data_IF_580968822624
#
_entry.id   IF_580968822624
#
_cell.length_a   1.000
_cell.length_b   1.000
_cell.length_c   1.000
_cell.angle_alpha   90.00
_cell.angle_beta   90.00
_cell.angle_gamma   90.00
#
_symmetry.space_group_name_H-M   'P 1'
#
loop_
_entity.id
_entity.type
_entity.pdbx_description
1 polymer ?
#
# COMPACT_ATOMS: atom_id res chain seq x y z
N UNK A 1 -29.89 -1.54 -4.68
CA UNK A 1 -30.01 -3.02 -4.62
C UNK A 1 -28.43 -3.54 -5.64
N UNK A 2 -27.54 -4.03 -4.66
CA UNK A 2 -26.39 -5.02 -5.53
C UNK A 2 -26.62 -6.58 -5.34
N UNK A 3 -26.40 -6.81 -6.34
CA UNK A 3 -26.78 -8.50 -6.68
C UNK A 3 -25.19 -9.09 -6.97
N UNK A 4 -25.25 -9.77 -5.81
CA UNK A 4 -24.13 -10.81 -5.75
C UNK A 4 -23.90 -12.45 -6.86
N UNK A 5 -24.92 -11.87 -7.74
CA UNK A 5 -25.32 -13.03 -8.46
C UNK A 5 -25.13 -12.87 -9.59
N UNK A 6 -23.57 -13.51 -10.09
CA UNK A 6 -23.30 -12.93 -11.65
C UNK A 6 -24.85 -12.95 -12.87
N UNK A 7 -24.71 -11.92 -13.64
CA UNK A 7 -25.39 -11.63 -14.31
C UNK A 7 -24.67 -12.60 -15.88
N UNK A 8 -25.55 -13.08 -16.93
CA UNK A 8 -25.21 -13.11 -17.97
C UNK A 8 -24.32 -12.52 -19.16
N UNK A 9 -24.24 -11.53 -18.41
CA UNK A 9 -23.21 -10.64 -19.34
C UNK A 9 -21.41 -10.65 -17.98
N UNK A 10 -21.33 -11.36 -17.21
CA UNK A 10 -19.99 -11.69 -16.35
C UNK A 10 -19.35 -11.89 -16.94
N UNK A 11 -19.05 -12.83 -18.12
CA UNK A 11 -18.20 -13.34 -18.65
C UNK A 11 -17.42 -12.36 -19.34
N UNK A 12 -18.97 -11.74 -20.38
CA UNK A 12 -18.11 -10.15 -21.05
C UNK A 12 -17.47 -9.37 -20.57
N UNK A 13 -18.01 -9.03 -19.49
CA UNK A 13 -16.99 -8.08 -18.64
C UNK A 13 -15.62 -8.81 -17.62
N UNK A 14 -15.56 -9.71 -17.41
CA UNK A 14 -14.66 -10.50 -16.94
C UNK A 14 -13.46 -10.44 -17.77
N UNK A 15 -13.76 -10.40 -19.44
CA UNK A 15 -12.46 -10.81 -20.45
C UNK A 15 -12.67 -8.91 -21.24
N UNK A 16 -13.41 -8.01 -20.01
CA UNK A 16 -13.18 -6.85 -21.05
C UNK A 16 -11.76 -5.94 -21.05
N UNK A 17 -11.20 -5.13 -21.20
CA UNK A 17 -10.06 -4.19 -21.44
C UNK A 17 -10.34 -3.53 -19.59
N UNK A 18 -11.52 -3.16 -19.82
CA UNK A 18 -11.52 -2.32 -18.37
C UNK A 18 -11.50 -3.10 -16.81
N UNK A 19 -12.07 -4.81 -17.17
CA UNK A 19 -11.50 -5.34 -16.07
C UNK A 19 -10.24 -5.55 -15.57
N UNK A 20 -9.36 -5.82 -16.97
CA UNK A 20 -7.63 -5.62 -17.29
C UNK A 20 -7.07 -4.48 -16.54
N UNK A 21 -7.68 -3.52 -16.82
CA UNK A 21 -7.51 -2.48 -16.05
C UNK A 21 -7.38 -2.57 -14.27
N UNK A 22 -8.70 -2.71 -14.22
CA UNK A 22 -9.19 -2.95 -12.24
C UNK A 22 -7.95 -3.78 -12.37
N UNK A 23 -7.67 -4.92 -12.46
CA UNK A 23 -6.93 -5.81 -11.60
C UNK A 23 -5.42 -5.26 -11.86
N UNK A 24 -4.82 -4.19 -12.60
CA UNK A 24 -3.72 -3.68 -12.19
C UNK A 24 -3.91 -2.82 -11.04
N UNK A 25 -5.23 -1.74 -10.44
CA UNK A 25 -5.40 -1.20 -9.32
C UNK A 25 -5.03 -2.19 -8.25
N UNK A 26 -5.82 -3.01 -8.29
CA UNK A 26 -5.94 -4.28 -7.18
C UNK A 26 -4.26 -5.10 -6.84
N UNK A 27 -3.44 -5.14 -8.15
CA UNK A 27 -2.27 -5.62 -7.71
C UNK A 27 -1.28 -4.70 -6.77
N UNK A 28 -1.83 -3.58 -7.35
CA UNK A 28 -0.80 -2.40 -6.52
C UNK A 28 -1.19 -2.25 -4.96
N UNK A 29 -2.45 -2.63 -4.65
CA UNK A 29 -3.20 -2.82 -3.30
C UNK A 29 -2.51 -3.83 -2.42
N UNK A 30 -2.10 -5.03 -3.29
CA UNK A 30 -1.41 -5.65 -2.79
C UNK A 30 0.38 -6.08 -2.89
N UNK A 31 0.79 -4.84 -3.48
CA UNK A 31 2.45 -4.76 -3.56
C UNK A 31 3.12 -4.65 -2.30
N UNK A 32 2.69 -4.06 -1.22
CA UNK A 32 3.23 -4.31 0.07
C UNK A 32 4.09 -5.09 0.33
N UNK A 33 3.84 -6.10 0.17
CA UNK A 33 5.07 -7.88 0.07
C UNK A 33 6.58 -7.51 0.37
N UNK A 34 6.39 -7.08 -0.76
CA UNK A 34 8.29 -6.22 -1.11
C UNK A 34 9.05 -5.94 -0.29
N UNK A 35 8.31 -5.33 0.42
CA UNK A 35 8.84 -4.73 1.55
C UNK A 35 9.61 -5.17 2.85
N UNK A 36 9.18 -6.60 2.84
CA UNK A 36 9.42 -7.84 3.81
C UNK A 36 10.63 -8.40 3.13
N UNK A 37 10.85 -8.28 1.71
CA UNK A 37 12.02 -9.15 1.21
C UNK A 37 13.16 -7.78 1.48
N UNK A 38 12.93 -6.64 1.29
CA UNK A 38 14.05 -5.93 1.89
C UNK A 38 14.82 -5.78 2.94
N UNK A 39 14.10 -6.48 4.10
CA UNK A 39 14.71 -6.39 5.56
C UNK A 39 14.90 -7.88 5.92
N UNK A 40 15.06 -8.56 4.58
CA UNK A 40 15.09 -9.85 4.70
C UNK A 40 16.40 -10.65 5.77
N UNK A 41 17.62 -9.65 5.36
CA UNK A 41 18.76 -9.65 5.86
C UNK A 41 18.91 -9.19 7.78
N UNK A 42 17.67 -8.54 8.31
CA UNK A 42 17.77 -8.13 9.76
C UNK A 42 16.33 -9.41 10.35
N UNK A 43 15.93 -10.44 9.46
CA UNK A 43 15.41 -11.28 9.99
C UNK A 43 15.86 -12.47 10.42
N UNK A 44 15.72 -13.15 11.67
CA UNK A 44 16.11 -14.29 12.11
C UNK A 44 15.66 -15.57 11.37
N UNK A 45 16.19 -16.31 10.67
CA UNK A 45 15.31 -17.31 9.83
C UNK A 45 14.35 -17.03 8.94
N UNK A 46 14.92 -16.17 7.82
CA UNK A 46 14.26 -15.68 6.43
C UNK A 46 13.78 -16.61 5.89
N UNK A 47 14.43 -17.47 5.32
CA UNK A 47 14.21 -18.77 4.58
C UNK A 47 12.66 -19.08 4.90
N UNK A 48 12.50 -19.66 6.76
CA UNK A 48 11.51 -20.07 7.07
C UNK A 48 10.15 -19.09 7.51
N UNK A 49 10.67 -17.94 8.19
CA UNK A 49 9.95 -17.33 8.61
C UNK A 49 8.98 -16.19 7.36
N UNK A 50 10.05 -15.61 6.74
CA UNK A 50 9.15 -14.46 5.68
C UNK A 50 8.42 -15.42 4.35
N UNK A 51 8.56 -17.09 4.13
CA UNK A 51 7.26 -17.40 3.12
C UNK A 51 6.23 -17.39 4.11
N UNK A 52 6.03 -17.86 5.56
CA UNK A 52 4.99 -18.08 6.16
C UNK A 52 4.47 -16.69 6.53
N UNK A 53 5.30 -15.05 6.99
CA UNK A 53 4.74 -14.03 7.31
C UNK A 53 3.81 -13.94 6.00
N UNK A 54 4.39 -14.01 4.59
CA UNK A 54 3.69 -13.43 3.92
C UNK A 54 2.73 -14.00 2.88
N UNK A 55 2.67 -15.30 3.51
CA UNK A 55 1.20 -16.13 2.98
C UNK A 55 0.31 -15.69 4.36
N UNK A 56 0.38 -15.57 5.67
CA UNK A 56 -0.46 -15.10 6.55
C UNK A 56 -0.75 -13.57 6.59
N UNK A 57 -0.20 -13.09 6.33
CA UNK A 57 -0.29 -11.76 5.82
C UNK A 57 -1.55 -11.37 4.97
N UNK A 58 -0.83 -11.64 3.77
CA UNK A 58 -1.70 -12.00 2.51
C UNK A 58 -3.12 -12.24 2.46
N UNK A 59 -3.07 -13.31 3.16
CA UNK A 59 -4.21 -14.21 3.75
C UNK A 59 -4.96 -12.90 4.47
N UNK A 60 -5.16 -12.63 5.54
CA UNK A 60 -5.46 -12.01 6.30
C UNK A 60 -5.64 -10.56 5.77
N UNK A 61 -4.96 -9.81 4.60
CA UNK A 61 -5.31 -8.63 4.08
C UNK A 61 -6.28 -8.86 2.91
N UNK A 62 -6.22 -9.93 2.61
CA UNK A 62 -7.46 -10.46 1.42
C UNK A 62 -9.01 -10.68 2.35
N UNK A 63 -9.00 -11.03 3.14
CA UNK A 63 -9.82 -11.21 3.85
C UNK A 63 -10.41 -9.99 4.55
N UNK A 64 -9.56 -8.89 5.12
CA UNK A 64 -10.10 -7.63 5.19
C UNK A 64 -10.53 -6.64 3.82
N UNK A 65 -9.86 -6.67 2.79
CA UNK A 65 -9.95 -6.25 1.89
C UNK A 65 -11.72 -6.46 1.12
N UNK A 66 -11.83 -7.78 1.24
CA UNK A 66 -13.09 -8.24 0.74
C UNK A 66 -14.31 -8.14 1.81
N UNK A 67 -14.17 -7.85 2.93
CA UNK A 67 -15.05 -7.09 4.13
C UNK A 67 -15.07 -5.56 3.95
N UNK A 68 -13.80 -4.82 3.54
CA UNK A 68 -13.81 -3.41 3.11
C UNK A 68 -14.82 -3.09 2.20
N UNK A 69 -14.35 -4.12 0.78
CA UNK A 69 -15.22 -3.63 -0.42
C UNK A 69 -16.91 -4.00 -0.20
N UNK A 70 -16.79 -4.62 0.26
CA UNK A 70 -18.77 -5.31 0.55
C UNK A 70 -19.31 -4.25 1.71
N UNK A 71 -18.37 -3.85 2.41
CA UNK A 71 -18.85 -2.60 3.43
C UNK A 71 -18.90 -1.16 2.48
N UNK A 72 -18.14 -0.98 1.76
CA UNK A 72 -17.92 0.11 0.79
C UNK A 72 -19.25 -0.15 -0.01
N UNK A 73 -19.76 -1.10 -0.75
CA UNK A 73 -20.20 -1.00 -1.96
C UNK A 73 -22.14 -1.34 -1.29
N UNK A 74 -22.46 -1.90 -0.07
CA UNK A 74 -23.56 -1.68 0.42
C UNK A 74 -23.95 -0.22 1.30
N UNK A 75 -23.11 0.80 1.41
CA UNK A 75 -23.05 2.18 2.36
C UNK A 75 -22.96 2.86 1.33
N UNK A 76 -22.56 2.90 -0.02
CA UNK A 76 -22.50 4.29 -0.33
C UNK A 76 -22.81 3.89 -2.09
N UNK A 77 -23.41 4.66 -2.93
CA UNK A 77 -23.69 4.01 -4.24
C UNK A 77 -22.43 4.35 -4.83
N UNK A 78 -21.84 3.32 -5.72
CA UNK A 78 -20.61 3.26 -6.71
C UNK A 78 -20.43 4.68 -7.58
N UNK A 79 -21.70 5.61 -7.70
CA UNK A 79 -21.80 6.71 -9.00
C UNK A 79 -20.74 7.57 -7.52
N UNK A 80 -20.98 7.42 -6.51
CA UNK A 80 -20.34 8.76 -5.11
C UNK A 80 -18.54 8.56 -5.04
N UNK A 81 -18.92 7.24 -5.13
CA UNK A 81 -16.98 6.78 -4.90
C UNK A 81 -16.43 6.83 -5.69
N UNK A 82 -16.62 6.73 -6.82
CA UNK A 82 -16.10 6.53 -8.58
C UNK A 82 -15.36 8.14 -8.61
N UNK A 83 -13.75 7.88 -9.03
CA UNK A 83 -12.84 8.95 -9.14
C UNK A 83 -12.66 9.96 -7.29
N UNK A 84 -13.24 9.13 -6.30
CA UNK A 84 -13.08 9.66 -4.88
C UNK A 84 -11.65 8.68 -4.25
N UNK A 85 -11.03 9.56 -3.74
CA UNK A 85 -9.76 8.75 -3.57
C UNK A 85 -9.72 8.56 -1.55
N UNK A 86 -11.04 9.34 -1.26
CA UNK A 86 -11.85 8.88 0.22
C UNK A 86 -12.70 8.29 0.54
N UNK A 87 -13.03 6.87 -0.33
CA UNK A 87 -14.33 6.04 -0.31
C UNK A 87 -14.17 5.79 1.28
N UNK A 88 -13.03 5.82 1.72
CA UNK A 88 -13.39 4.97 3.35
C UNK A 88 -14.66 6.82 4.44
N UNK A 89 -13.71 7.74 4.35
CA UNK A 89 -14.65 8.87 4.84
C UNK A 89 -16.02 9.06 4.40
N UNK A 90 -16.13 8.73 2.72
CA UNK A 90 -17.64 8.75 2.42
C UNK A 90 -18.67 7.58 3.42
N UNK A 91 -17.79 6.27 3.08
CA UNK A 91 -18.82 5.41 3.87
C UNK A 91 -19.31 5.81 5.21
N UNK A 92 -17.70 6.16 5.96
CA UNK A 92 -17.97 6.30 7.31
C UNK A 92 -19.50 7.29 7.57
N UNK A 93 -18.97 8.66 6.87
CA UNK A 93 -20.07 9.94 6.47
C UNK A 93 -21.72 8.98 6.16
N UNK A 94 -21.62 8.09 5.46
CA UNK A 94 -23.28 7.49 5.16
C UNK A 94 -23.44 6.11 6.16
N UNK A 95 -23.33 6.06 7.07
CA UNK A 95 -23.37 5.22 8.11
C UNK A 95 -23.38 5.82 9.44
N UNK A 96 -22.41 6.66 9.85
CA UNK A 96 -22.70 7.43 11.16
C UNK A 96 -22.77 9.20 10.68
N UNK A 97 -22.67 9.66 9.19
CA UNK A 97 -23.31 10.96 9.39
C UNK A 97 -21.51 11.80 9.76
N UNK A 98 -21.42 13.40 9.95
CA UNK A 98 -20.69 14.32 9.84
C UNK A 98 -19.48 13.95 11.00
N UNK A 99 -20.23 13.15 12.40
CA UNK A 99 -19.03 12.72 13.19
C UNK A 99 -18.65 11.69 12.81
N UNK A 100 -18.89 10.28 12.20
CA UNK A 100 -18.28 9.61 11.62
C UNK A 100 -17.30 9.64 10.57
N UNK A 101 -17.39 10.71 9.51
CA UNK A 101 -16.94 10.62 8.54
C UNK A 101 -15.39 11.55 9.15
N UNK A 102 -15.42 12.33 10.46
CA UNK A 102 -14.64 12.91 10.83
C UNK A 102 -13.53 12.24 11.39
N UNK A 103 -14.04 10.88 12.48
CA UNK A 103 -13.16 10.62 13.26
C UNK A 103 -12.38 9.11 11.85
N UNK A 104 -13.24 8.88 11.21
CA UNK A 104 -12.76 7.66 9.82
C UNK A 104 -11.62 9.10 9.12
N UNK A 105 -11.52 10.15 8.87
CA UNK A 105 -10.93 10.89 8.09
C UNK A 105 -9.23 11.06 8.90
N UNK A 106 -9.69 11.46 10.33
CA UNK A 106 -8.89 11.22 11.62
C UNK A 106 -7.53 10.13 11.59
N UNK A 107 -8.46 8.70 11.28
CA UNK A 107 -7.81 7.50 11.59
C UNK A 107 -7.08 7.32 10.35
N UNK A 108 -7.66 8.15 9.26
CA UNK A 108 -6.86 7.69 7.91
C UNK A 108 -5.43 8.24 7.97
N UNK A 109 -5.74 10.19 8.21
CA UNK A 109 -4.01 10.35 8.46
C UNK A 109 -3.35 9.40 9.36
N UNK A 110 -3.38 8.98 10.27
CA UNK A 110 -2.86 8.87 11.47
C UNK A 110 -2.36 7.01 10.56
N UNK A 111 -2.28 6.23 10.15
CA UNK A 111 -2.48 5.50 9.12
C UNK A 111 -1.35 5.76 8.04
N UNK A 112 -1.79 7.04 7.36
CA UNK A 112 -0.80 7.34 6.51
C UNK A 112 0.92 8.11 7.04
N UNK A 113 0.96 8.18 8.46
CA UNK A 113 1.78 8.83 9.15
C UNK A 113 2.42 7.57 9.28
N UNK A 114 1.94 6.19 10.16
CA UNK A 114 2.67 5.22 9.83
C UNK A 114 3.13 4.53 8.11
N UNK A 115 2.45 4.24 7.45
CA UNK A 115 2.81 3.97 5.87
C UNK A 115 3.81 4.62 5.65
N UNK A 116 3.87 6.26 5.91
CA UNK A 116 4.83 6.70 5.37
C UNK A 116 6.34 6.62 6.26
N UNK A 117 6.31 6.74 7.55
CA UNK A 117 7.30 6.02 8.37
C UNK A 117 7.86 4.66 7.58
N UNK A 118 6.86 3.89 7.74
CA UNK A 118 7.13 2.68 7.23
C UNK A 118 8.12 2.12 5.77
N UNK A 119 7.66 3.12 5.14
CA UNK A 119 8.76 3.30 3.78
C UNK A 119 9.76 4.06 3.89
N UNK A 120 9.90 5.29 4.74
CA UNK A 120 10.92 5.86 5.02
C UNK A 120 12.61 5.37 5.92
N UNK A 121 11.58 4.11 6.61
CA UNK A 121 12.57 2.74 6.90
C UNK A 121 12.96 1.97 6.17
N UNK A 122 12.52 1.25 5.16
CA UNK A 122 12.45 0.03 3.93
C UNK A 122 12.91 0.61 3.36
N UNK A 123 12.67 1.63 2.44
CA UNK A 123 13.12 2.40 0.86
C UNK A 123 14.30 2.33 0.94
N UNK A 124 15.10 3.03 1.78
CA UNK A 124 16.40 3.42 1.56
C UNK A 124 17.62 2.08 1.57
N UNK A 125 17.03 0.96 2.17
CA UNK A 125 18.07 -0.43 2.31
C UNK A 125 18.17 -0.91 0.80
N UNK A 126 17.15 -0.56 -0.37
CA UNK A 126 17.12 -0.48 -1.50
C UNK A 126 18.34 -0.26 -2.21
N UNK A 127 18.63 1.13 -2.10
CA UNK A 127 19.67 2.06 -2.15
C UNK A 127 20.51 1.62 -1.71
N UNK A 128 20.75 1.79 -0.38
CA UNK A 128 22.09 1.29 0.05
C UNK A 128 22.48 -0.02 -0.45
N UNK A 129 21.59 -1.23 -0.39
CA UNK A 129 22.18 -2.52 -1.38
C UNK A 129 22.51 -2.27 -2.40
N UNK A 130 21.83 -1.69 -3.55
CA UNK A 130 22.84 -0.81 -4.71
C UNK A 130 23.72 -0.33 -4.58
N UNK A 131 24.11 0.70 -3.50
CA UNK A 131 25.28 1.32 -3.45
C UNK A 131 26.63 0.10 -2.85
N UNK A 132 25.62 -1.53 -2.25
CA UNK A 132 27.27 -2.55 -2.03
C UNK A 132 27.71 -2.62 -2.94
N UNK A 133 26.31 -2.96 -4.28
CA UNK A 133 26.70 -3.91 -5.54
C UNK A 133 27.41 -2.98 -6.75
N UNK A 134 27.23 -1.57 -6.38
CA UNK A 134 27.51 -1.17 -7.94
C UNK A 134 28.57 0.29 -7.13
N UNK A 135 29.69 0.45 -7.63
CA UNK A 135 31.13 1.11 -7.29
C UNK A 135 29.97 2.96 -7.52
N UNK A 136 29.68 2.84 -8.69
CA UNK A 136 29.48 4.58 -8.90
C UNK A 136 28.27 4.70 -7.90
N UNK A 137 27.59 3.67 -7.13
CA UNK A 137 26.34 3.99 -5.89
C UNK A 137 26.87 4.37 -4.87
N UNK A 138 28.52 3.51 -4.68
CA UNK A 138 29.07 3.58 -2.80
C UNK A 138 28.84 4.63 -2.09
N UNK A 139 28.57 5.69 -2.34
CA UNK A 139 28.05 6.67 -1.26
C UNK A 139 26.59 6.41 -0.64
N UNK A 140 25.56 5.58 -1.43
CA UNK A 140 24.26 5.14 -0.49
C UNK A 140 24.71 3.87 0.43
N UNK A 141 25.66 2.90 0.14
CA UNK A 141 26.18 2.04 0.91
C UNK A 141 26.78 2.49 2.60
N UNK A 142 27.28 3.52 2.72
CA UNK A 142 27.45 4.22 3.74
C UNK A 142 26.75 4.30 5.33
N UNK A 143 26.99 3.62 6.28
CA UNK A 143 26.07 3.35 7.23
C UNK A 143 26.86 4.41 8.39
N UNK A 144 26.01 4.65 9.40
CA UNK A 144 26.85 5.68 10.32
C UNK A 144 27.00 4.29 11.38
N UNK A 145 27.20 5.20 12.32
CA UNK A 145 27.16 3.57 13.87
C UNK A 145 26.86 2.97 14.01
N UNK A 146 25.15 3.37 14.20
CA UNK A 146 23.79 3.01 14.37
C UNK A 146 23.55 1.72 13.31
N UNK A 147 24.45 1.65 12.06
CA UNK A 147 24.07 0.98 10.97
C UNK A 147 22.69 1.75 10.30
N UNK A 148 22.64 3.20 10.11
CA UNK A 148 21.79 3.38 9.38
C UNK A 148 22.28 4.23 8.21
N UNK A 149 21.51 3.64 7.03
CA UNK A 149 22.40 4.51 5.35
C UNK A 149 22.13 5.85 5.71
N UNK A 150 22.67 6.59 5.91
CA UNK A 150 21.98 8.22 5.89
C UNK A 150 21.99 8.96 4.54
N UNK A 151 22.95 8.52 4.04
CA UNK A 151 22.72 9.06 2.81
C UNK A 151 21.88 9.01 1.71
N UNK A 152 21.14 7.76 2.09
CA UNK A 152 20.29 7.02 1.02
C UNK A 152 18.83 7.74 1.55
N UNK A 153 19.25 7.45 2.77
CA UNK A 153 17.46 8.62 3.23
C UNK A 153 17.69 9.78 2.76
N UNK A 154 18.64 10.43 2.98
CA UNK A 154 18.66 11.83 2.04
C UNK A 154 18.55 12.21 0.64
N UNK A 155 19.09 11.28 -0.18
CA UNK A 155 18.67 10.90 -0.78
C UNK A 155 17.07 10.84 -1.43
N UNK A 156 16.99 9.80 -0.78
CA UNK A 156 14.83 9.48 -0.98
C UNK A 156 14.42 10.70 -0.67
N UNK A 157 14.53 11.12 0.70
CA UNK A 157 13.81 12.14 1.37
C UNK A 157 13.45 13.46 0.23
N UNK A 158 14.89 13.91 -0.36
CA UNK A 158 15.11 15.19 -1.52
C UNK A 158 14.62 14.51 -2.37
N UNK A 159 14.48 13.57 -3.19
CA UNK A 159 13.97 13.02 -4.20
C UNK A 159 12.08 13.58 -4.15
N UNK A 160 11.79 12.84 -2.87
CA UNK A 160 10.49 12.72 -2.36
C UNK A 160 10.02 14.06 -2.09
N UNK A 161 10.55 14.80 -1.92
CA UNK A 161 10.57 16.60 -1.54
C UNK A 161 10.16 17.13 -3.11
N UNK A 162 10.89 17.09 -3.87
CA UNK A 162 11.13 17.56 -4.59
C UNK A 162 9.48 17.11 -5.70
N UNK A 163 9.41 16.09 -5.97
CA UNK A 163 8.07 15.39 -6.61
C UNK A 163 7.08 15.84 -5.64
N UNK A 164 6.97 15.94 -4.63
CA UNK A 164 6.07 16.89 -4.04
C UNK A 164 5.35 18.33 -4.33
N UNK A 165 6.49 18.68 -4.45
CA UNK A 165 6.71 20.45 -5.53
C UNK A 165 6.71 20.61 -6.80
N UNK A 166 6.61 18.97 -7.95
CA UNK A 166 6.32 19.46 -9.13
C UNK A 166 5.13 18.57 -9.80
N UNK A 167 4.50 17.38 -8.71
CA UNK A 167 3.24 16.93 -9.15
C UNK A 167 2.34 17.71 -8.86
#
# INVERSE_FOLDING_TARGET
NISFVPDKFAWSEIISPAFAVSLIYVTYAYSGWNASSYIAGEIKNPQKLLPKSLLLGTLIVTILYVFLNITFLITAPAADMNGQVDVGYISAFNIFGELGGNIMGMLISFLLISSISSMVFVGPRVSQVMGEDYNILKVLAFKNKKNIPLYAILIQSTISLIMIFTG
#
